data_IF_532986380733
#
_entry.id   IF_532986380733
#
_cell.length_a   1.000
_cell.length_b   1.000
_cell.length_c   1.000
_cell.angle_alpha   90.00
_cell.angle_beta   90.00
_cell.angle_gamma   90.00
#
_symmetry.space_group_name_H-M   'P 1'
#
loop_
_entity.id
_entity.type
_entity.pdbx_description
1 polymer ?
#
# COMPACT_ATOMS: atom_id res chain seq x y z
N UNK A 1 5.82 3.46 2.72
CA UNK A 1 4.82 2.98 1.73
C UNK A 1 6.30 1.93 1.45
N UNK A 2 5.24 0.01 0.99
CA UNK A 2 6.38 -0.89 0.42
C UNK A 2 6.12 -1.09 -0.97
N UNK A 3 7.74 -1.08 -1.58
CA UNK A 3 8.11 -1.31 -1.96
C UNK A 3 8.02 -2.99 -2.61
N UNK A 4 7.81 -2.79 -4.51
CA UNK A 4 7.39 -4.38 -5.12
C UNK A 4 8.30 -5.80 -4.24
N UNK A 5 9.22 -5.45 -4.35
CA UNK A 5 10.37 -6.14 -3.62
C UNK A 5 10.34 -5.70 -1.89
N UNK A 6 10.03 -6.05 -1.22
CA UNK A 6 9.90 -5.25 0.02
C UNK A 6 11.56 -5.04 0.96
N UNK A 7 12.89 -5.81 -0.11
CA UNK A 7 14.34 -5.18 0.89
C UNK A 7 14.45 -4.55 -0.02
N UNK A 8 13.92 -4.46 -1.68
CA UNK A 8 15.02 -4.06 -2.37
C UNK A 8 13.82 -2.65 -2.73
N UNK A 9 14.69 -1.01 -2.32
CA UNK A 9 14.05 0.11 -2.58
C UNK A 9 14.54 0.59 -4.37
N UNK A 10 15.27 -0.52 -5.25
CA UNK A 10 15.78 -0.08 -6.45
C UNK A 10 14.14 -0.16 -7.32
N UNK A 11 13.41 -1.54 -6.71
CA UNK A 11 11.64 -1.58 -7.11
C UNK A 11 10.97 -0.39 -6.95
N UNK A 12 10.02 -0.09 -7.81
CA UNK A 12 9.16 0.74 -7.77
C UNK A 12 8.33 0.31 -6.24
N UNK A 13 7.68 1.53 -5.64
CA UNK A 13 6.75 1.28 -4.51
C UNK A 13 5.31 0.88 -5.41
N UNK A 14 5.00 0.02 -4.26
CA UNK A 14 3.97 -0.74 -4.84
C UNK A 14 2.85 -0.76 -4.49
N UNK A 15 1.51 -0.52 -4.53
CA UNK A 15 0.24 0.09 -3.73
C UNK A 15 -0.85 -1.30 -3.34
N UNK A 16 -0.75 -2.34 -3.82
CA UNK A 16 -1.83 -3.24 -3.26
C UNK A 16 -1.40 -3.86 -2.20
N UNK A 17 0.33 -4.64 -2.07
CA UNK A 17 0.85 -4.93 -1.40
C UNK A 17 0.89 -4.01 0.27
N UNK A 18 1.15 -2.78 -0.56
CA UNK A 18 0.84 -1.63 0.77
C UNK A 18 -0.38 -1.34 1.90
N UNK A 19 -1.55 -2.14 0.33
CA UNK A 19 -2.55 -1.52 1.52
C UNK A 19 -2.91 -2.65 2.17
N UNK A 20 -2.61 -3.94 1.60
CA UNK A 20 -2.99 -5.32 2.53
C UNK A 20 -2.08 -5.30 3.96
N UNK A 21 -0.69 -4.54 4.02
CA UNK A 21 0.17 -4.17 4.64
C UNK A 21 -0.17 -3.25 5.75
N UNK A 22 -0.82 -2.34 5.71
CA UNK A 22 -1.38 -1.36 6.51
C UNK A 22 -2.75 -2.01 7.16
N UNK A 23 -3.90 -2.35 6.33
CA UNK A 23 -4.71 -3.00 6.75
C UNK A 23 -4.29 -3.96 7.89
N UNK A 24 -3.63 -4.92 7.81
CA UNK A 24 -2.90 -5.49 8.98
C UNK A 24 -2.81 -4.96 9.93
N UNK A 25 -1.54 -4.03 9.94
CA UNK A 25 -1.51 -3.10 10.83
C UNK A 25 -2.48 -2.29 11.49
N UNK A 26 -3.59 -1.92 10.58
CA UNK A 26 -4.58 -1.23 11.51
C UNK A 26 -5.70 -2.80 12.24
N UNK A 27 -5.63 -3.34 11.72
CA UNK A 27 -6.42 -4.62 12.66
C UNK A 27 -5.69 -4.84 14.24
N UNK A 28 -4.23 -4.87 13.70
CA UNK A 28 -3.12 -5.06 14.80
C UNK A 28 -3.52 -4.41 16.20
N UNK A 29 -3.37 -2.84 15.92
CA UNK A 29 -3.75 -1.75 16.56
C UNK A 29 -5.36 -1.72 17.34
N UNK A 30 -6.45 -2.63 16.32
CA UNK A 30 -7.79 -2.31 17.29
C UNK A 30 -7.51 -3.61 17.84
N UNK A 31 -7.23 -4.80 18.17
CA UNK A 31 -7.15 -5.59 18.82
C UNK A 31 -5.56 -5.66 19.78
N UNK A 32 -5.37 -4.44 20.00
CA UNK A 32 -4.30 -3.92 21.07
C UNK A 32 -2.88 -5.17 21.03
N UNK A 33 -2.92 -5.53 19.87
CA UNK A 33 -1.81 -6.87 19.43
C UNK A 33 -0.25 -5.68 19.12
N UNK A 34 -0.27 -4.84 18.95
CA UNK A 34 0.78 -4.17 18.47
C UNK A 34 1.25 -3.12 19.20
N UNK A 35 2.66 -2.42 19.27
CA UNK A 35 2.66 -1.23 20.44
C UNK A 35 2.45 -0.44 19.95
N UNK A 36 2.11 0.89 20.67
CA UNK A 36 1.55 2.54 20.54
C UNK A 36 2.33 2.96 19.18
N UNK A 37 3.66 2.95 19.14
CA UNK A 37 4.60 3.71 17.96
C UNK A 37 4.32 2.82 16.49
N UNK A 38 3.13 1.80 16.45
CA UNK A 38 2.60 1.14 15.28
C UNK A 38 1.26 2.20 14.42
N UNK A 39 0.78 3.23 15.49
CA UNK A 39 0.31 3.69 15.18
C UNK A 39 0.68 5.07 14.39
N UNK A 40 1.95 5.57 14.49
CA UNK A 40 2.60 6.54 13.51
C UNK A 40 3.21 5.63 12.54
N UNK A 41 3.38 4.85 12.42
CA UNK A 41 4.14 3.87 11.08
C UNK A 41 2.38 3.67 10.27
N UNK A 42 1.41 3.61 10.92
CA UNK A 42 -0.11 3.37 10.09
C UNK A 42 -0.02 4.53 9.13
N UNK A 43 -0.21 5.60 10.24
CA UNK A 43 -0.72 7.00 9.43
C UNK A 43 0.24 7.41 8.30
N UNK A 44 1.58 7.59 8.93
CA UNK A 44 2.12 7.85 7.78
C UNK A 44 2.56 6.62 6.61
N UNK A 45 1.92 5.38 6.53
CA UNK A 45 1.88 4.84 5.53
C UNK A 45 0.70 5.56 4.71
N UNK A 46 -0.47 5.50 5.45
CA UNK A 46 -1.65 5.79 4.93
C UNK A 46 -1.30 7.74 3.88
N UNK A 47 -0.15 8.21 4.59
CA UNK A 47 -0.15 9.42 3.99
C UNK A 47 0.77 9.31 2.52
N UNK A 48 1.57 8.06 3.07
CA UNK A 48 2.03 8.01 1.56
C UNK A 48 1.52 7.79 0.33
N UNK A 49 0.53 6.62 0.85
CA UNK A 49 -0.33 5.66 0.14
C UNK A 49 -1.25 6.90 -1.20
N UNK A 50 -1.24 8.57 0.02
CA UNK A 50 -2.51 9.55 -0.96
C UNK A 50 -1.67 9.64 -1.95
N UNK A 51 -0.17 9.95 -1.87
CA UNK A 51 0.42 10.73 -2.89
C UNK A 51 0.17 9.47 -4.50
N UNK A 52 -0.05 8.34 -4.40
CA UNK A 52 -0.83 7.38 -5.32
C UNK A 52 -2.38 7.51 -6.14
N UNK A 53 -3.06 8.08 -4.62
CA UNK A 53 -4.33 8.03 -5.17
C UNK A 53 -4.65 9.47 -5.80
N UNK A 54 -5.11 9.41 -6.78
CA UNK A 54 -5.35 10.96 -7.99
C UNK A 54 -6.51 11.64 -7.07
N UNK A 55 -6.90 12.59 -7.58
CA UNK A 55 -7.93 13.38 -6.66
C UNK A 55 -9.56 12.44 -7.60
N UNK A 56 -9.44 11.75 -8.87
CA UNK A 56 -10.78 11.08 -9.19
C UNK A 56 -10.56 9.80 -8.63
N UNK A 57 -9.87 9.19 -7.53
CA UNK A 57 -9.70 8.21 -7.40
C UNK A 57 -9.04 7.27 -7.92
N UNK A 58 -8.42 7.28 -9.04
CA UNK A 58 -7.68 6.76 -9.64
C UNK A 58 -6.14 6.38 -9.07
N UNK A 59 -5.62 4.50 -9.13
CA UNK A 59 -4.39 4.16 -8.29
C UNK A 59 -4.08 3.91 -9.04
N UNK A 60 -2.25 4.49 -8.59
CA UNK A 60 -1.01 4.34 -9.86
C UNK A 60 -0.40 3.39 -8.93
N UNK A 61 0.24 2.49 -9.68
CA UNK A 61 1.63 1.90 -9.04
C UNK A 61 1.16 0.70 -8.47
N UNK A 62 0.41 -0.17 -9.61
CA UNK A 62 -0.52 -1.50 -8.66
C UNK A 62 0.75 -2.61 -9.70
N UNK A 63 1.11 -3.89 -9.05
CA UNK A 63 1.71 -4.65 -9.53
C UNK A 63 0.82 -5.49 -10.84
N UNK A 64 1.40 -6.04 -11.80
CA UNK A 64 0.60 -6.86 -12.82
C UNK A 64 0.36 -8.64 -12.44
N UNK A 65 -0.53 -8.38 -11.39
CA UNK A 65 -1.19 -9.71 -10.65
C UNK A 65 -0.44 -10.69 -10.13
N UNK A 66 0.94 -10.31 -10.25
CA UNK A 66 2.04 -11.59 -9.17
C UNK A 66 2.55 -12.12 -10.05
N UNK A 67 2.08 -12.17 -11.47
CA UNK A 67 2.74 -12.91 -12.30
C UNK A 67 4.31 -12.62 -12.56
N UNK A 68 5.21 -13.53 -12.95
CA UNK A 68 6.83 -13.43 -13.18
C UNK A 68 6.80 -13.89 -15.06
N UNK A 69 6.94 -12.68 -15.62
CA UNK A 69 7.63 -12.83 -16.98
C UNK A 69 8.97 -13.61 -17.35
N UNK A 70 8.95 -14.26 -18.36
CA UNK A 70 10.37 -14.41 -19.06
C UNK A 70 11.02 -15.46 -18.25
N UNK A 71 12.21 -15.72 -17.52
CA UNK A 71 12.91 -17.01 -16.74
C UNK A 71 12.34 -16.71 -14.98
N UNK A 72 11.31 -15.90 -14.64
CA UNK A 72 11.39 -16.27 -13.57
C UNK A 72 11.94 -15.57 -12.29
N UNK A 73 12.88 -14.76 -13.05
CA UNK A 73 14.16 -13.80 -12.07
C UNK A 73 13.64 -13.01 -11.32
N UNK A 74 13.96 -12.26 -10.30
CA UNK A 74 14.01 -11.16 -9.64
C UNK A 74 13.67 -10.02 -10.72
N UNK A 75 14.95 -10.07 -11.55
CA UNK A 75 14.79 -8.93 -12.39
C UNK A 75 14.02 -8.42 -13.75
N UNK A 76 13.58 -10.01 -14.34
CA UNK A 76 12.50 -9.65 -14.60
C UNK A 76 11.08 -9.62 -14.16
N UNK A 77 11.04 -9.92 -12.66
CA UNK A 77 9.79 -9.38 -12.13
C UNK A 77 9.75 -7.70 -12.04
N UNK A 78 11.23 -7.31 -11.45
CA UNK A 78 11.36 -5.72 -11.53
C UNK A 78 11.27 -5.19 -12.48
N UNK A 79 11.37 -5.68 -13.89
CA UNK A 79 11.13 -4.81 -14.94
C UNK A 79 9.60 -4.84 -15.85
N UNK A 80 8.84 -5.21 -14.76
CA UNK A 80 6.87 -5.36 -15.44
C UNK A 80 7.34 -3.78 -14.99
N UNK A 81 6.04 -3.11 -15.75
CA UNK A 81 5.78 -2.00 -15.50
C UNK A 81 4.93 -1.89 -14.50
N UNK A 82 4.27 -0.94 -13.53
CA UNK A 82 3.31 -1.15 -13.07
C UNK A 82 2.06 -0.51 -13.55
N UNK A 83 0.87 -0.93 -12.71
CA UNK A 83 -0.33 -0.52 -13.51
C UNK A 83 -1.22 0.62 -13.00
N UNK A 84 -1.80 1.36 -13.64
CA UNK A 84 -2.66 2.62 -13.30
C UNK A 84 -4.23 1.34 -13.38
N UNK A 85 -4.86 1.68 -12.16
CA UNK A 85 -6.22 1.48 -11.79
C UNK A 85 -6.75 -0.33 -12.31
N UNK A 86 -5.37 -1.03 -11.99
CA UNK A 86 -5.55 -2.11 -11.77
C UNK A 86 -6.42 -2.95 -10.92
N UNK A 87 -7.68 -4.02 -11.83
CA UNK A 87 -9.01 -3.97 -10.67
C UNK A 87 -8.49 -4.61 -8.96
N UNK A 88 -7.08 -4.94 -9.01
CA UNK A 88 -6.67 -5.89 -7.70
C UNK A 88 -6.44 -4.44 -6.84
N UNK A 89 -5.94 -3.16 -7.43
CA UNK A 89 -5.46 -2.03 -6.39
C UNK A 89 -6.81 -1.78 -5.61
N UNK A 90 -8.18 -1.77 -5.91
CA UNK A 90 -8.86 -1.16 -5.17
C UNK A 90 -9.78 -1.61 -3.92
N UNK A 91 -8.99 -3.34 -3.69
CA UNK A 91 -10.05 -3.79 -2.67
C UNK A 91 -8.76 -3.14 -1.19
N UNK A 92 -7.56 -3.70 -1.82
CA UNK A 92 -6.39 -3.20 -0.50
C UNK A 92 -6.54 -1.79 -0.32
N UNK A 93 -6.82 -0.48 -1.27
CA UNK A 93 -7.12 0.85 -0.72
C UNK A 93 -8.64 0.65 0.35
N UNK A 94 -9.14 -0.04 -0.04
CA UNK A 94 -10.95 0.61 0.68
C UNK A 94 -10.27 -0.39 1.79
N UNK A 95 -9.71 -1.81 2.27
CA UNK A 95 -9.35 -1.94 3.03
C UNK A 95 -8.50 -1.04 4.34
N UNK A 96 -7.42 -0.86 3.46
CA UNK A 96 -6.88 -0.46 4.60
C UNK A 96 -7.06 1.68 5.29
N UNK A 97 -7.82 2.31 3.99
CA UNK A 97 -8.97 3.35 4.54
C UNK A 97 -9.66 2.85 5.28
N UNK A 98 -10.80 1.89 5.08
CA UNK A 98 -11.77 1.21 6.03
C UNK A 98 -11.21 1.31 7.31
N UNK A 99 -9.99 0.48 7.35
CA UNK A 99 -9.62 0.63 8.82
C UNK A 99 -8.87 1.67 10.04
N UNK A 100 -8.85 2.36 8.77
CA UNK A 100 -8.58 4.03 9.14
C UNK A 100 -9.15 4.57 10.10
N UNK A 101 -11.11 4.69 8.98
CA UNK A 101 -12.32 5.21 9.86
C UNK A 101 -12.63 4.51 11.04
N UNK A 102 -12.44 3.02 11.10
CA UNK A 102 -12.62 2.29 12.06
C UNK A 102 -11.79 2.92 13.33
N UNK A 103 -10.57 3.31 13.40
CA UNK A 103 -10.06 3.60 14.52
C UNK A 103 -10.30 5.02 14.43
N UNK A 104 -11.26 5.94 14.13
CA UNK A 104 -11.49 6.88 13.99
C UNK A 104 -10.58 8.30 13.00
N UNK A 105 -9.54 7.99 12.49
CA UNK A 105 -8.46 8.19 11.77
C UNK A 105 -9.28 8.39 10.20
N UNK A 106 -9.98 9.12 10.76
CA UNK A 106 -10.98 9.94 8.92
C UNK A 106 -10.37 11.25 8.91
N UNK A 107 -9.35 11.90 9.42
CA UNK A 107 -8.81 12.97 8.55
C UNK A 107 -6.94 12.84 8.87
N UNK A 108 -6.70 12.56 7.04
CA UNK A 108 -5.09 12.42 7.14
C UNK A 108 -4.75 14.18 6.63
N UNK A 109 -3.47 14.42 7.83
CA UNK A 109 -3.05 15.76 7.73
C UNK A 109 -1.74 15.13 6.73
N UNK A 110 -1.87 16.27 4.96
CA UNK A 110 -1.04 15.78 4.28
C UNK A 110 -0.43 16.94 3.15
N UNK A 111 -0.65 17.86 4.25
CA UNK A 111 0.53 19.39 4.06
C UNK A 111 1.29 18.78 4.67
N UNK A 112 2.44 18.81 4.73
CA UNK A 112 3.71 18.53 4.87
C UNK A 112 4.20 19.90 5.45
#
# INVERSE_FOLDING_TARGET
MSHQEITDHSSYVETSGTGLILYAIGVGLEKGLLPDDARDRFLNGLRGYLDYIAPDGSVYHTCRGCLCPGSGTVLDYKARAPLLNDPHAFGPVTLAFGQAHRLGMDHLDTSA
#
